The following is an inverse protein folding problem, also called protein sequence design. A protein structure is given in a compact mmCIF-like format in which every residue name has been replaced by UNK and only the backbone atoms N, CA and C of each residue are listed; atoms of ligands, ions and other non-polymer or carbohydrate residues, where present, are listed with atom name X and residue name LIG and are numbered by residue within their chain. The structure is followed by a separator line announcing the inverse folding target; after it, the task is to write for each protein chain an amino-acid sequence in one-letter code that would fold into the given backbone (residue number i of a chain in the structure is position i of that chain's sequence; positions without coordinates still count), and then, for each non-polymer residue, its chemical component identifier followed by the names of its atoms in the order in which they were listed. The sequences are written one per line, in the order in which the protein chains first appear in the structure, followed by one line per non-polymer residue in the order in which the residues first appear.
data_IF_183307487549
#
_entry.id   IF_183307487549
#
_cell.length_a   1.000
_cell.length_b   1.000
_cell.length_c   1.000
_cell.angle_alpha   90.00
_cell.angle_beta   90.00
_cell.angle_gamma   90.00
#
_symmetry.space_group_name_H-M   'P 1'
#
loop_
_entity.id
_entity.type
_entity.pdbx_description
1 polymer ?
#
# COMPACT_ATOMS: atom_id res chain seq x y z
N UNK A 1 5.89 12.06 2.42
CA UNK A 1 5.19 11.93 3.71
C UNK A 1 3.53 11.59 4.24
N UNK A 2 3.04 11.40 3.26
CA UNK A 2 1.34 11.30 3.11
C UNK A 2 1.13 9.67 3.70
N UNK A 3 1.90 8.53 3.21
CA UNK A 3 1.97 7.04 3.73
C UNK A 3 2.21 7.47 5.35
N UNK A 4 3.10 8.01 5.56
CA UNK A 4 3.33 8.04 7.49
C UNK A 4 2.06 8.25 8.10
N UNK A 5 1.23 9.14 7.43
CA UNK A 5 -0.55 9.79 8.48
C UNK A 5 -1.59 8.55 8.15
N UNK A 6 -1.22 7.96 7.09
CA UNK A 6 -2.20 7.04 7.09
C UNK A 6 -2.14 5.59 7.87
N UNK A 7 -0.77 5.62 7.86
CA UNK A 7 -0.60 4.51 8.57
C UNK A 7 -0.62 4.59 10.14
N UNK A 8 -0.46 5.76 10.42
CA UNK A 8 -0.51 6.26 11.97
C UNK A 8 -2.09 6.03 12.33
N UNK A 9 -2.93 6.14 11.27
CA UNK A 9 -4.63 6.79 12.20
C UNK A 9 -5.22 5.29 11.84
N UNK A 10 -4.52 4.08 10.72
CA UNK A 10 -5.05 3.01 11.13
C UNK A 10 -4.58 2.29 11.92
N UNK A 11 -3.56 2.71 12.30
CA UNK A 11 -3.07 1.64 14.62
C UNK A 11 -3.84 2.37 15.18
N UNK A 12 -4.39 3.51 15.27
CA UNK A 12 -4.57 4.20 16.10
C UNK A 12 -6.29 3.70 16.12
N UNK A 13 -7.07 3.28 15.04
CA UNK A 13 -8.41 2.52 14.74
C UNK A 13 -8.31 1.05 15.43
N UNK A 14 -7.03 0.62 14.92
CA UNK A 14 -7.00 -0.76 14.54
C UNK A 14 -6.79 -0.79 17.01
N UNK A 15 -6.18 -0.18 17.22
CA UNK A 15 -6.14 -0.32 18.85
C UNK A 15 -6.98 -0.14 19.52
N UNK A 16 -7.89 0.93 19.05
CA UNK A 16 -9.68 1.26 19.34
C UNK A 16 -10.35 -0.24 19.25
N UNK A 17 -10.29 -0.16 18.39
CA UNK A 17 -11.11 -1.94 18.09
C UNK A 17 -10.96 -3.12 19.13
N UNK A 18 -9.57 -3.04 19.47
CA UNK A 18 -8.54 -3.90 20.05
C UNK A 18 -9.64 -3.91 21.66
N UNK A 19 -8.88 -2.45 22.20
CA UNK A 19 -9.62 -1.71 23.57
C UNK A 19 -11.10 -1.82 23.59
N UNK A 20 -12.28 -2.11 22.29
CA UNK A 20 -13.08 -2.42 22.60
C UNK A 20 -13.48 -3.72 22.52
N UNK A 21 -13.27 -4.77 21.86
CA UNK A 21 -13.29 -6.00 21.88
C UNK A 21 -12.51 -6.68 23.34
N UNK A 22 -11.82 -6.64 23.86
CA UNK A 22 -11.41 -6.72 25.57
C UNK A 22 -12.14 -5.94 26.40
N UNK A 23 -12.54 -4.93 26.04
CA UNK A 23 -13.92 -4.73 27.12
C UNK A 23 -14.99 -4.86 27.07
N UNK A 24 -15.74 -5.75 26.12
CA UNK A 24 -17.07 -6.60 25.94
C UNK A 24 -16.63 -8.12 26.46
N UNK A 25 -15.30 -8.39 26.27
CA UNK A 25 -14.99 -9.70 27.03
C UNK A 25 -13.71 -9.88 27.45
N UNK A 26 -13.68 -9.61 28.93
CA UNK A 26 -12.53 -9.03 30.27
C UNK A 26 -12.05 -9.97 30.64
N UNK A 27 -12.76 -11.46 29.81
CA UNK A 27 -12.04 -12.93 30.28
C UNK A 27 -11.26 -13.34 28.96
N UNK A 28 -10.89 -12.62 27.64
CA UNK A 28 -10.89 -13.38 26.49
C UNK A 28 -9.28 -13.42 26.49
N UNK A 29 -9.14 -14.54 26.45
CA UNK A 29 -7.51 -15.09 26.20
C UNK A 29 -7.29 -15.44 24.61
N UNK A 30 -7.77 -14.75 24.12
CA UNK A 30 -7.52 -15.07 22.64
C UNK A 30 -5.98 -14.75 21.77
N UNK A 31 -5.59 -15.63 20.90
CA UNK A 31 -4.33 -15.05 20.38
C UNK A 31 -4.49 -13.81 19.35
N UNK A 32 -3.95 -14.07 18.63
CA UNK A 32 -3.46 -12.53 17.55
C UNK A 32 -4.40 -13.07 16.30
N UNK A 33 -4.23 -14.59 16.34
CA UNK A 33 -5.20 -15.16 15.03
C UNK A 33 -6.56 -14.63 15.52
N UNK A 34 -7.24 -15.08 16.99
CA UNK A 34 -8.27 -15.12 17.15
C UNK A 34 -9.27 -13.76 17.17
N UNK A 35 -8.02 -12.43 17.72
CA UNK A 35 -8.51 -10.89 18.04
C UNK A 35 -9.03 -10.71 15.96
N UNK A 36 -7.76 -10.89 15.31
CA UNK A 36 -7.97 -10.82 13.92
C UNK A 36 -8.76 -11.29 13.00
N UNK A 37 -9.10 -12.79 13.19
CA UNK A 37 -9.64 -13.29 11.80
C UNK A 37 -11.76 -13.21 12.35
N UNK A 38 -11.77 -13.38 13.77
CA UNK A 38 -13.42 -13.69 14.23
C UNK A 38 -13.67 -12.33 14.64
N UNK A 39 -13.00 -11.05 15.68
CA UNK A 39 -13.54 -9.92 15.81
C UNK A 39 -12.89 -8.61 15.17
N UNK A 40 -11.91 -8.96 14.52
CA UNK A 40 -11.32 -7.44 13.72
C UNK A 40 -12.38 -7.71 12.66
N UNK A 41 -11.77 -8.45 11.88
CA UNK A 41 -12.76 -8.57 10.65
C UNK A 41 -14.20 -8.41 10.31
N UNK A 42 -14.62 -9.24 11.86
CA UNK A 42 -16.19 -9.07 11.55
C UNK A 42 -16.56 -7.14 11.95
N UNK A 43 -15.83 -6.24 12.78
CA UNK A 43 -16.16 -5.33 13.00
C UNK A 43 -15.67 -4.34 11.81
N UNK A 44 -14.80 -4.69 11.46
CA UNK A 44 -14.38 -3.55 10.20
C UNK A 44 -15.38 -3.64 8.94
N UNK A 45 -16.02 -5.17 8.60
CA UNK A 45 -17.32 -5.41 7.92
C UNK A 45 -18.20 -4.28 8.13
N UNK A 46 -18.78 -5.06 9.40
CA UNK A 46 -20.02 -4.19 9.88
C UNK A 46 -19.87 -2.24 9.49
N UNK A 47 -18.76 -1.71 10.04
CA UNK A 47 -18.69 -0.19 9.78
C UNK A 47 -18.45 0.00 8.27
N UNK A 48 -18.12 -0.90 7.12
CA UNK A 48 -18.32 -0.63 6.05
C UNK A 48 -19.19 -0.73 5.10
N UNK A 49 -20.23 -1.54 5.59
CA UNK A 49 -21.29 -1.89 5.06
C UNK A 49 -22.28 -0.19 4.60
N UNK A 50 -22.53 0.31 5.34
CA UNK A 50 -23.32 1.75 5.10
C UNK A 50 -22.27 2.30 3.98
N UNK A 51 -21.11 2.52 4.02
CA UNK A 51 -20.29 3.02 2.83
C UNK A 51 -20.27 2.16 1.77
N UNK A 52 -20.09 0.79 1.85
CA UNK A 52 -20.25 0.28 0.74
C UNK A 52 -21.87 0.27 -0.34
N UNK A 53 -22.97 0.51 0.42
CA UNK A 53 -23.86 0.21 0.08
C UNK A 53 -24.00 1.66 -0.72
N UNK A 54 -23.60 2.82 -0.19
CA UNK A 54 -23.69 4.46 -1.29
C UNK A 54 -22.76 4.10 -1.66
N UNK A 55 -21.81 3.88 -1.83
CA UNK A 55 -20.88 3.19 -3.15
C UNK A 55 -21.26 2.80 -4.25
N UNK A 56 -21.75 1.56 -3.85
CA UNK A 56 -22.61 0.62 -4.49
C UNK A 56 -23.88 1.42 -5.32
N UNK A 57 -24.47 1.92 -4.68
CA UNK A 57 -25.72 2.73 -5.15
C UNK A 57 -24.84 3.98 -6.10
N UNK A 58 -23.89 5.09 -5.68
CA UNK A 58 -23.29 5.65 -7.24
C UNK A 58 -22.53 4.85 -8.35
N UNK A 59 -22.33 3.82 -7.91
CA UNK A 59 -21.79 3.13 -9.23
C UNK A 59 -22.74 2.44 -10.22
N UNK A 60 -24.08 2.10 -9.46
CA UNK A 60 -25.05 1.44 -10.00
C UNK A 60 -25.96 3.20 -10.54
N UNK A 61 -26.04 4.06 -10.33
CA UNK A 61 -26.52 5.36 -10.73
C UNK A 61 -25.91 5.68 -12.17
N UNK A 62 -24.23 5.55 -11.88
CA UNK A 62 -23.33 5.76 -13.64
C UNK A 62 -23.54 4.62 -14.44
N UNK A 63 -24.54 3.27 -14.07
CA UNK A 63 -24.34 2.21 -15.02
C UNK A 63 -23.07 1.23 -14.98
N UNK A 64 -22.33 1.63 -13.89
CA UNK A 64 -21.27 0.83 -14.17
C UNK A 64 -21.16 -0.45 -13.42
N UNK A 65 -22.03 -0.37 -12.26
CA UNK A 65 -22.88 -2.14 -12.12
C UNK A 65 -24.40 -2.19 -12.09
N UNK A 66 -24.69 -3.02 -12.45
CA UNK A 66 -25.97 -3.45 -12.54
C UNK A 66 -26.28 -4.16 -10.75
N UNK A 67 -27.26 -3.89 -10.35
CA UNK A 67 -28.33 -4.63 -9.39
C UNK A 67 -29.13 -5.47 -9.97
N UNK A 68 -29.34 -6.78 -9.29
CA UNK A 68 -29.91 -7.67 -10.29
C UNK A 68 -31.05 -8.29 -9.08
N UNK A 69 -32.03 -7.76 -8.94
CA UNK A 69 -33.09 -8.82 -7.65
C UNK A 69 -33.29 -9.95 -8.20
N UNK A 70 -33.01 -10.88 -7.32
CA UNK A 70 -33.56 -11.95 -7.54
C UNK A 70 -34.59 -12.73 -6.97
N UNK A 71 -35.13 -13.72 -7.23
CA UNK A 71 -36.17 -14.76 -6.66
C UNK A 71 -36.17 -14.95 -4.83
N UNK A 72 -35.34 -14.94 -4.14
CA UNK A 72 -34.83 -15.04 -3.00
C UNK A 72 -35.08 -13.69 -2.58
N UNK A 73 -35.53 -12.90 -2.90
CA UNK A 73 -35.39 -11.46 -2.48
C UNK A 73 -33.89 -10.57 -2.01
N UNK A 74 -32.67 -11.38 -2.75
CA UNK A 74 -31.51 -11.03 -2.06
C UNK A 74 -31.64 -10.16 -3.58
N UNK A 75 -30.32 -8.84 -3.37
CA UNK A 75 -29.90 -7.99 -4.61
C UNK A 75 -28.64 -8.62 -4.45
N UNK A 76 -28.03 -9.09 -6.06
CA UNK A 76 -27.03 -9.37 -6.71
C UNK A 76 -26.22 -8.21 -7.30
N UNK A 77 -24.74 -8.00 -7.29
CA UNK A 77 -24.58 -6.87 -8.12
C UNK A 77 -23.15 -7.37 -9.24
N UNK A 78 -23.40 -7.49 -10.35
CA UNK A 78 -22.38 -7.35 -11.42
C UNK A 78 -21.75 -6.08 -12.45
N UNK A 79 -20.74 -6.00 -12.37
CA UNK A 79 -20.09 -5.21 -13.25
C UNK A 79 -20.74 -5.70 -14.58
N UNK A 80 -21.36 -3.89 -15.07
CA UNK A 80 -21.73 -3.95 -16.17
C UNK A 80 -20.67 -3.78 -17.65
N UNK A 81 -21.35 -5.00 -18.63
CA UNK A 81 -20.33 -5.14 -19.46
C UNK A 81 -20.24 -4.46 -20.68
N UNK A 82 -20.96 -3.79 -20.90
CA UNK A 82 -20.98 -2.35 -22.10
C UNK A 82 -20.83 -1.33 -21.34
N UNK A 83 -20.64 -1.01 -20.02
CA UNK A 83 -19.24 -0.19 -19.92
C UNK A 83 -18.01 -0.95 -19.72
N UNK A 84 -17.93 -2.06 -20.01
CA UNK A 84 -16.20 -2.65 -19.56
C UNK A 84 -15.34 -1.74 -19.77
N UNK A 85 -14.93 -0.91 -21.53
CA UNK A 85 -13.89 -0.27 -21.57
C UNK A 85 -14.03 0.60 -20.37
N UNK A 86 -15.19 1.68 -19.72
CA UNK A 86 -14.85 2.74 -18.83
C UNK A 86 -14.21 2.60 -17.57
N UNK A 87 -14.96 1.31 -16.91
CA UNK A 87 -14.64 0.58 -16.09
C UNK A 87 -13.37 0.12 -16.26
N UNK A 88 -12.42 -0.10 -17.01
CA UNK A 88 -11.38 -0.69 -17.14
C UNK A 88 -10.17 0.62 -17.34
N UNK A 89 -10.59 1.63 -17.77
CA UNK A 89 -10.01 3.15 -17.75
C UNK A 89 -10.24 3.38 -16.26
N UNK A 90 -10.87 3.41 -15.41
CA UNK A 90 -11.03 3.98 -14.14
C UNK A 90 -10.04 3.20 -13.40
N UNK A 91 -9.98 1.83 -13.58
CA UNK A 91 -9.48 0.89 -12.80
C UNK A 91 -7.69 1.36 -13.05
N UNK A 92 -7.44 1.64 -14.33
CA UNK A 92 -6.15 1.52 -15.24
C UNK A 92 -5.50 3.33 -14.95
N UNK A 93 -6.05 4.32 -14.61
CA UNK A 93 -5.96 5.51 -14.43
C UNK A 93 -5.07 6.17 -12.99
N UNK A 94 -5.77 4.94 -11.98
CA UNK A 94 -5.35 5.06 -10.59
C UNK A 94 -3.26 4.64 -11.06
N UNK A 95 -3.19 3.54 -11.77
CA UNK A 95 -1.69 3.68 -11.60
C UNK A 95 -0.61 4.14 -12.96
N UNK A 96 -1.19 5.54 -13.80
CA UNK A 96 -0.79 6.16 -14.15
C UNK A 96 -0.57 7.05 -13.59
N UNK A 97 0.82 7.46 -12.72
CA UNK A 97 1.45 8.68 -12.03
C UNK A 97 1.63 9.69 -13.76
N UNK A 98 1.04 11.15 -13.53
CA UNK A 98 1.99 11.73 -14.81
C UNK A 98 3.53 12.14 -14.52
N UNK A 99 4.13 11.16 -15.37
CA UNK A 99 5.41 11.44 -15.28
C UNK A 99 5.71 11.34 -16.66
N UNK A 100 6.58 12.98 -16.93
CA UNK A 100 7.59 13.53 -18.26
C UNK A 100 6.27 14.71 -19.09
N UNK A 101 6.09 15.40 -18.64
CA UNK A 101 5.78 16.36 -19.93
C UNK A 101 7.59 16.21 -20.37
N UNK A 102 7.55 16.23 -21.31
CA UNK A 102 8.68 15.76 -22.71
C UNK A 102 8.22 17.36 -24.02
N UNK A 103 7.93 18.60 -23.71
CA UNK A 103 8.32 19.14 -24.37
C UNK A 103 9.36 20.32 -24.53
N UNK A 104 10.32 20.90 -24.96
CA UNK A 104 10.48 21.38 -26.47
C UNK A 104 10.60 22.91 -26.56
N UNK A 105 11.40 23.18 -26.00
CA UNK A 105 11.65 25.17 -26.70
C UNK A 105 13.24 24.68 -26.99
N UNK A 106 13.70 24.25 -28.04
CA UNK A 106 14.27 25.05 -29.26
C UNK A 106 15.24 25.78 -29.31
N UNK A 107 16.23 25.03 -29.69
CA UNK A 107 17.55 25.91 -29.75
C UNK A 107 17.07 27.60 -30.43
N UNK A 108 17.83 28.45 -30.04
CA UNK A 108 19.31 29.33 -30.25
C UNK A 108 20.49 29.02 -30.46
N UNK A 109 21.15 28.49 -31.35
CA UNK A 109 22.03 29.03 -32.14
C UNK A 109 22.77 30.11 -31.86
N UNK A 110 24.64 29.45 -32.00
CA UNK A 110 25.51 29.42 -32.73
C UNK A 110 26.47 30.55 -31.75
N UNK A 111 27.90 30.00 -31.65
CA UNK A 111 29.02 30.61 -32.36
C UNK A 111 29.57 31.59 -31.59
N UNK A 112 30.66 31.66 -30.51
CA UNK A 112 31.55 31.91 -30.55
C UNK A 112 33.14 31.79 -29.07
N UNK A 113 33.95 30.68 -29.56
CA UNK A 113 35.40 30.78 -29.67
C UNK A 113 35.85 30.29 -28.12
N UNK A 114 37.20 29.70 -27.74
CA UNK A 114 37.49 29.11 -26.81
C UNK A 114 38.91 29.43 -25.88
N UNK A 115 38.91 29.29 -24.67
CA UNK A 115 40.58 29.55 -24.39
C UNK A 115 41.15 28.27 -23.29
N UNK A 116 41.89 27.72 -23.84
CA UNK A 116 43.30 27.19 -23.00
C UNK A 116 43.00 27.02 -21.30
N UNK A 117 43.50 25.74 -21.30
CA UNK A 117 44.28 25.17 -20.31
C UNK A 117 44.93 24.26 -19.05
N UNK A 118 45.52 23.10 -19.44
CA UNK A 118 46.17 22.67 -18.60
C UNK A 118 45.61 21.44 -17.16
N UNK A 119 45.39 19.80 -17.37
CA UNK A 119 46.69 19.87 -16.75
C UNK A 119 46.53 18.91 -15.64
N UNK A 120 46.81 16.95 -15.27
CA UNK A 120 47.45 16.88 -14.07
C UNK A 120 46.05 16.64 -13.16
N UNK A 121 46.26 15.53 -12.61
CA UNK A 121 47.91 14.57 -12.19
C UNK A 121 46.77 13.41 -11.43
N UNK A 122 47.35 12.31 -11.58
CA UNK A 122 46.91 11.25 -10.90
C UNK A 122 47.15 11.02 -9.54
N UNK A 123 46.59 10.40 -8.92
CA UNK A 123 47.08 9.56 -7.59
C UNK A 123 46.15 9.17 -6.10
N UNK A 124 46.34 7.77 -6.30
CA UNK A 124 46.14 7.32 -5.17
C UNK A 124 44.52 6.64 -4.75
N UNK A 125 44.78 5.47 -4.78
CA UNK A 125 43.81 4.51 -3.46
C UNK A 125 45.27 4.11 -3.01
N UNK A 126 45.72 4.03 -1.35
CA UNK A 126 45.58 2.22 -1.44
C UNK A 126 44.51 2.50 0.58
N UNK A 127 44.51 1.58 0.90
CA UNK A 127 44.64 -0.27 1.29
C UNK A 127 43.77 -0.63 2.73
N UNK A 128 43.49 -1.66 2.24
CA UNK A 128 42.84 -3.03 3.72
C UNK A 128 43.35 -2.27 5.24
N UNK A 129 42.56 -2.91 6.01
CA UNK A 129 42.72 -3.83 6.97
C UNK A 129 41.44 -5.14 7.40
N UNK A 130 40.76 -5.90 6.66
CA UNK A 130 41.55 -7.50 7.35
C UNK A 130 41.15 -7.63 9.10
N UNK A 131 40.71 -8.62 9.15
CA UNK A 131 40.59 -9.55 10.25
C UNK A 131 39.80 -9.00 11.71
N UNK A 132 38.77 -9.97 12.61
CA UNK A 132 39.31 -11.21 12.61
C UNK A 132 37.82 -12.07 13.46
N UNK A 133 37.60 -13.40 13.39
CA UNK A 133 37.27 -14.15 13.97
C UNK A 133 36.89 -14.43 15.03
N UNK A 134 35.51 -14.69 15.72
CA UNK A 134 35.48 -14.95 17.17
C UNK A 134 34.18 -15.49 17.61
N UNK A 135 33.42 -17.09 17.44
CA UNK A 135 33.36 -17.63 18.09
C UNK A 135 34.25 -17.73 19.29
N UNK A 136 33.05 -18.12 20.30
CA UNK A 136 33.42 -19.29 21.14
C UNK A 136 32.01 -19.97 21.49
N UNK A 137 32.22 -21.26 21.08
CA UNK A 137 31.56 -22.50 21.68
C UNK A 137 31.07 -22.10 23.60
N UNK A 138 29.81 -22.82 23.61
CA UNK A 138 29.99 -23.67 24.96
C UNK A 138 28.58 -24.40 25.23
N UNK A 139 28.87 -26.12 24.74
CA UNK A 139 28.31 -27.22 25.07
C UNK A 139 27.12 -27.29 26.40
N UNK A 140 25.66 -27.68 26.22
CA UNK A 140 25.74 -27.85 27.37
C UNK A 140 24.41 -29.56 26.95
N UNK A 141 25.03 -30.22 27.82
CA UNK A 141 25.49 -31.65 28.36
C UNK A 141 23.56 -31.95 28.65
N UNK A 142 23.39 -33.17 27.85
CA UNK A 142 22.70 -33.95 28.04
C UNK A 142 22.14 -34.55 29.96
N UNK A 143 20.75 -34.21 29.94
CA UNK A 143 19.99 -35.02 31.52
C UNK A 143 18.71 -35.13 31.55
N UNK A 144 18.30 -36.57 31.27
CA UNK A 144 16.99 -36.88 31.76
C UNK A 144 15.78 -37.12 30.81
#
# INVERSE_FOLDING_TARGET
MKNTRIIKKEKVQIARDILVYLLKHPDAQDTLEGIVEWWLLEQMIARHIAVVKEVLAELVDRELVLEIKSADSRIRYRGNGEKHREIKAMVGERRRTPAKQKNSERNRGIIDKPLHGKQGDSTERPLLKKKKNGEPTLEHQIGK
#
